data_IF_806710060106
#
_entry.id   IF_806710060106
#
_cell.length_a   1.000
_cell.length_b   1.000
_cell.length_c   1.000
_cell.angle_alpha   90.00
_cell.angle_beta   90.00
_cell.angle_gamma   90.00
#
_symmetry.space_group_name_H-M   'P 1'
#
loop_
_entity.id
_entity.type
_entity.pdbx_description
1 polymer ?
#
# COMPACT_ATOMS: atom_id res chain seq x y z
N UNK A 1 10.11 14.25 -30.75
CA UNK A 1 10.12 13.12 -29.91
C UNK A 1 11.43 12.98 -29.05
N UNK A 2 12.31 13.04 -29.23
CA UNK A 2 13.84 12.77 -28.21
C UNK A 2 13.12 13.76 -26.78
N UNK A 3 12.52 15.02 -27.34
CA UNK A 3 12.71 15.93 -26.33
C UNK A 3 11.15 15.52 -25.11
N UNK A 4 10.34 14.80 -25.81
CA UNK A 4 8.95 14.95 -24.87
C UNK A 4 9.73 13.18 -24.40
N UNK A 5 10.50 13.07 -24.29
CA UNK A 5 11.13 11.57 -23.64
C UNK A 5 12.18 11.79 -22.54
N UNK A 6 12.60 13.50 -22.56
CA UNK A 6 13.08 13.98 -22.06
C UNK A 6 12.16 14.91 -20.73
N UNK A 7 11.30 15.11 -21.52
CA UNK A 7 10.26 15.74 -20.07
C UNK A 7 9.71 14.80 -18.92
N UNK A 8 9.47 13.09 -19.61
CA UNK A 8 9.38 12.07 -18.68
C UNK A 8 10.44 11.37 -17.85
N UNK A 9 11.97 12.09 -18.30
CA UNK A 9 12.94 12.10 -17.30
C UNK A 9 13.32 13.25 -16.63
N UNK A 10 12.83 14.39 -16.87
CA UNK A 10 12.63 15.76 -15.99
C UNK A 10 11.24 15.89 -14.66
N UNK A 11 10.57 14.64 -14.49
CA UNK A 11 9.86 14.15 -14.00
C UNK A 11 9.24 13.06 -13.06
N UNK A 12 10.58 12.85 -12.32
CA UNK A 12 11.04 12.41 -11.06
C UNK A 12 9.85 13.19 -10.20
N UNK A 13 9.11 13.14 -10.40
CA UNK A 13 8.06 13.82 -8.97
C UNK A 13 8.34 13.17 -7.91
N UNK A 14 9.21 13.70 -7.00
CA UNK A 14 9.32 13.51 -5.40
C UNK A 14 7.85 12.89 -4.88
N UNK A 15 7.82 12.15 -5.01
CA UNK A 15 6.36 11.51 -5.38
C UNK A 15 5.42 11.32 -3.60
N UNK A 16 6.50 11.11 -2.41
CA UNK A 16 6.67 11.39 -1.03
C UNK A 16 6.52 13.04 -0.47
N UNK A 17 7.19 13.83 -1.12
CA UNK A 17 7.15 15.30 -1.37
C UNK A 17 5.85 15.50 -1.43
N UNK A 18 5.41 15.46 -2.46
CA UNK A 18 3.96 16.21 -2.97
C UNK A 18 3.11 15.40 -2.45
N UNK A 19 2.96 14.02 -1.67
CA UNK A 19 2.07 13.79 -1.09
C UNK A 19 2.18 14.24 0.41
N UNK A 20 3.01 14.39 0.94
CA UNK A 20 3.09 15.50 2.30
C UNK A 20 2.76 16.66 2.66
N UNK A 21 2.68 17.68 1.05
CA UNK A 21 2.62 19.02 1.33
C UNK A 21 0.81 18.33 0.94
N UNK A 22 0.97 17.88 0.27
CA UNK A 22 -0.86 17.22 -0.17
C UNK A 22 -1.48 16.71 1.21
N UNK A 23 -0.66 16.06 2.02
CA UNK A 23 -1.22 15.74 3.33
C UNK A 23 -1.26 17.12 4.12
N UNK A 24 -0.23 17.75 4.12
CA UNK A 24 -0.59 19.44 5.45
C UNK A 24 -1.71 20.50 4.93
N UNK A 25 -1.90 20.52 3.48
CA UNK A 25 -3.12 20.73 3.46
C UNK A 25 -4.53 20.44 3.11
N UNK A 26 -4.17 19.01 3.63
CA UNK A 26 -5.65 18.58 3.99
C UNK A 26 -5.94 18.44 5.24
N UNK A 27 -4.78 18.61 6.22
CA UNK A 27 -4.37 18.23 7.85
C UNK A 27 -5.90 18.85 8.17
N UNK A 28 -6.12 20.42 8.24
CA UNK A 28 -7.07 21.11 8.59
C UNK A 28 -8.63 20.67 8.00
N UNK A 29 -8.56 20.29 7.05
CA UNK A 29 -10.07 19.55 6.56
C UNK A 29 -10.20 18.22 7.08
N UNK A 30 -9.47 17.39 7.80
CA UNK A 30 -9.11 15.93 8.03
C UNK A 30 -9.88 16.06 9.40
N UNK A 31 -9.16 17.47 10.26
CA UNK A 31 -9.29 17.26 11.92
C UNK A 31 -11.32 17.91 11.85
N UNK A 32 -11.82 18.80 10.98
CA UNK A 32 -12.94 19.18 10.98
C UNK A 32 -13.88 18.36 10.41
N UNK A 33 -13.68 17.09 9.60
CA UNK A 33 -14.22 16.27 8.53
C UNK A 33 -15.28 14.77 9.66
N UNK A 34 -13.95 14.43 10.50
CA UNK A 34 -14.24 13.11 11.45
C UNK A 34 -14.60 14.10 12.66
N UNK A 35 -15.84 13.37 13.35
CA UNK A 35 -16.22 13.82 14.83
C UNK A 35 -15.66 13.08 15.79
N UNK A 36 -14.87 12.16 15.40
CA UNK A 36 -14.00 11.13 16.56
C UNK A 36 -12.51 11.05 15.75
N UNK A 37 -11.77 11.25 16.23
CA UNK A 37 -10.03 10.51 15.61
C UNK A 37 -9.90 9.50 15.64
N UNK A 38 -11.15 8.41 16.24
CA UNK A 38 -11.14 7.13 16.30
C UNK A 38 -11.82 6.61 14.58
N UNK A 39 -12.36 7.18 13.92
CA UNK A 39 -13.24 7.26 12.88
C UNK A 39 -12.61 7.20 11.79
N UNK A 40 -11.50 8.27 11.53
CA UNK A 40 -10.29 8.09 10.59
C UNK A 40 -9.26 7.45 11.14
N UNK A 41 -8.65 6.70 11.92
CA UNK A 41 -7.75 5.51 12.65
C UNK A 41 -8.13 4.67 11.90
N UNK A 42 -9.85 4.09 12.08
CA UNK A 42 -10.66 3.18 11.15
C UNK A 42 -10.76 2.86 10.25
N UNK A 43 -10.41 3.78 9.37
CA UNK A 43 -10.50 4.17 8.18
C UNK A 43 -9.19 3.96 7.41
N UNK A 44 -8.03 4.44 8.23
CA UNK A 44 -6.63 4.09 7.70
C UNK A 44 -6.30 2.50 7.80
N UNK A 45 -6.53 2.23 8.78
CA UNK A 45 -6.78 0.60 9.22
C UNK A 45 -7.34 -0.04 7.95
N UNK A 46 -8.27 0.20 7.36
CA UNK A 46 -9.40 -0.61 6.47
C UNK A 46 -8.28 -0.13 5.04
N UNK A 47 -7.74 0.97 4.86
CA UNK A 47 -7.15 1.49 3.63
C UNK A 47 -5.96 0.56 3.69
N UNK A 48 -5.18 0.48 4.91
CA UNK A 48 -4.26 -0.60 5.01
C UNK A 48 -4.17 -1.93 4.84
N UNK A 49 -5.59 -2.74 5.01
CA UNK A 49 -5.44 -4.01 4.74
C UNK A 49 -6.05 -4.34 3.77
N UNK A 50 -6.60 -3.20 3.04
CA UNK A 50 -6.92 -3.03 1.51
C UNK A 50 -6.10 -3.11 0.42
N UNK A 51 -5.01 -2.50 0.71
CA UNK A 51 -3.71 -2.08 0.03
C UNK A 51 -3.02 -3.15 0.56
N UNK A 52 -2.81 -3.40 1.28
CA UNK A 52 -1.33 -4.34 2.02
C UNK A 52 -2.05 -5.74 2.37
N UNK A 53 -2.69 -6.71 1.23
CA UNK A 53 -3.37 -8.37 1.34
C UNK A 53 -2.60 -8.76 2.77
N UNK A 54 -1.24 -8.51 3.12
CA UNK A 54 -0.79 -9.55 4.02
C UNK A 54 -0.92 -9.45 5.63
N UNK A 55 -0.89 -8.09 5.73
CA UNK A 55 -1.51 -7.71 6.89
C UNK A 55 -2.90 -7.61 7.72
N UNK A 56 -3.91 -8.18 6.68
CA UNK A 56 -4.99 -8.65 6.60
C UNK A 56 -6.05 -9.37 8.01
N UNK A 57 -6.25 -8.79 8.36
CA UNK A 57 -6.89 -9.44 9.82
C UNK A 57 -8.12 -11.01 9.09
N UNK A 58 -8.14 -12.18 9.67
CA UNK A 58 -9.09 -13.11 8.46
C UNK A 58 -9.55 -13.32 9.14
N UNK A 59 -10.45 -12.45 10.53
CA UNK A 59 -12.07 -12.63 10.59
C UNK A 59 -12.29 -10.63 11.07
N UNK A 60 -13.76 -10.15 11.05
CA UNK A 60 -14.09 -9.20 11.36
C UNK A 60 -13.62 -8.88 13.01
N UNK A 61 -13.69 -9.65 13.84
CA UNK A 61 -13.19 -9.91 15.18
C UNK A 61 -12.06 -9.25 15.60
N UNK A 62 -11.10 -9.68 14.29
CA UNK A 62 -9.94 -9.57 14.72
C UNK A 62 -9.40 -8.21 13.91
N UNK A 63 -10.61 -7.68 12.99
CA UNK A 63 -10.44 -6.58 12.13
C UNK A 63 -10.91 -5.38 13.78
N UNK A 64 -11.32 -5.82 14.27
CA UNK A 64 -12.26 -4.71 15.20
C UNK A 64 -11.13 -4.45 16.50
N UNK A 65 -10.35 -5.83 16.59
CA UNK A 65 -9.49 -5.72 17.88
C UNK A 65 -8.06 -4.75 17.29
N UNK A 66 -8.10 -5.09 15.85
CA UNK A 66 -6.88 -4.76 15.41
C UNK A 66 -6.91 -2.77 15.08
N UNK A 67 -8.31 -2.60 14.98
CA UNK A 67 -8.59 -0.51 14.68
C UNK A 67 -8.66 -0.78 16.23
N UNK A 68 -8.24 -0.84 17.16
CA UNK A 68 -8.71 -0.18 18.48
C UNK A 68 -7.08 -0.46 18.80
N UNK A 69 -6.50 -1.48 18.95
CA UNK A 69 -5.51 -1.50 19.28
C UNK A 69 -4.42 -0.72 18.42
N UNK A 70 -4.53 -0.45 17.27
CA UNK A 70 -4.01 0.20 16.76
C UNK A 70 -4.06 1.95 16.72
N UNK A 71 -5.39 2.23 17.05
CA UNK A 71 -5.68 3.73 17.55
C UNK A 71 -4.75 4.07 19.01
N UNK A 72 -4.74 2.95 19.74
CA UNK A 72 -3.96 3.05 21.31
C UNK A 72 -2.90 3.02 21.23
N UNK A 73 -2.29 2.34 20.23
CA UNK A 73 -0.99 2.72 19.20
C UNK A 73 -0.45 4.22 18.87
N UNK A 74 -1.38 4.51 18.04
CA UNK A 74 -0.99 6.05 17.41
C UNK A 74 -1.14 7.09 18.11
N UNK A 75 -1.84 6.81 19.43
CA UNK A 75 -2.15 7.71 20.76
C UNK A 75 -0.61 7.59 21.39
N UNK A 76 -0.38 6.36 21.61
CA UNK A 76 1.11 6.12 22.38
C UNK A 76 2.16 6.34 21.68
N UNK A 77 2.18 6.41 20.36
CA UNK A 77 3.62 6.95 19.71
C UNK A 77 3.79 8.28 19.70
N UNK A 78 2.43 8.98 20.14
CA UNK A 78 2.67 10.67 20.00
C UNK A 78 3.18 10.96 21.31
N UNK A 79 3.64 9.96 22.25
CA UNK A 79 3.85 10.02 23.80
C UNK A 79 5.12 9.73 23.64
N UNK A 80 5.68 8.94 22.58
CA UNK A 80 7.10 7.62 22.35
C UNK A 80 7.35 7.54 21.17
N UNK A 81 8.60 8.88 20.89
CA UNK A 81 8.83 8.69 19.49
C UNK A 81 9.55 7.70 18.57
N UNK A 82 10.02 6.77 19.76
CA UNK A 82 10.79 5.26 19.39
C UNK A 82 9.78 4.35 19.42
N UNK A 83 8.29 4.43 20.10
CA UNK A 83 7.41 3.02 20.28
C UNK A 83 7.12 2.21 18.73
N UNK A 84 7.46 2.90 17.72
CA UNK A 84 7.81 2.26 16.57
C UNK A 84 8.64 1.25 16.47
N UNK A 85 9.55 1.12 16.47
CA UNK A 85 11.15 0.83 16.93
C UNK A 85 10.91 -0.36 17.58
N UNK A 86 10.32 -0.04 19.09
CA UNK A 86 10.06 -0.66 19.89
C UNK A 86 9.03 -1.92 19.51
N UNK A 87 8.18 -1.68 18.64
CA UNK A 87 6.64 -2.54 18.68
C UNK A 87 7.75 -3.86 17.44
N UNK A 88 8.56 -2.94 16.27
CA UNK A 88 8.80 -3.82 15.31
C UNK A 88 10.57 -4.67 15.75
N UNK A 89 10.98 -4.11 16.73
CA UNK A 89 12.24 -4.84 17.66
C UNK A 89 11.46 -5.94 18.35
N UNK A 90 10.57 -6.14 19.20
CA UNK A 90 10.06 -7.30 19.67
C UNK A 90 10.47 -7.24 20.75
N UNK A 91 10.88 -6.67 21.31
CA UNK A 91 11.51 -6.98 22.89
C UNK A 91 10.47 -6.91 24.32
N UNK A 92 9.08 -6.42 23.86
CA UNK A 92 8.24 -6.58 24.76
C UNK A 92 6.70 -5.31 24.10
N UNK A 93 5.79 -6.12 23.67
CA UNK A 93 5.18 -5.11 22.98
C UNK A 93 3.58 -5.53 23.72
N UNK A 94 3.11 -4.29 24.26
CA UNK A 94 1.49 -4.23 25.40
C UNK A 94 0.33 -4.38 24.09
N UNK A 95 0.78 -4.08 22.77
CA UNK A 95 -0.26 -4.94 21.54
C UNK A 95 0.32 -6.08 21.13
N UNK A 96 -0.93 -6.68 20.87
CA UNK A 96 -1.15 -8.11 20.83
C UNK A 96 -1.35 -8.59 19.21
N UNK A 97 -1.86 -7.60 18.34
CA UNK A 97 -1.78 -7.78 16.79
C UNK A 97 -1.18 -6.49 15.95
N UNK A 98 -0.96 -5.47 16.70
CA UNK A 98 -0.46 -4.12 15.68
C UNK A 98 1.44 -4.69 15.59
N UNK A 99 2.04 -5.53 16.30
CA UNK A 99 3.47 -6.32 16.02
C UNK A 99 4.03 -6.50 15.05
N UNK A 100 2.76 -7.79 15.09
CA UNK A 100 2.67 -8.89 13.81
C UNK A 100 2.30 -7.82 12.25
N UNK A 101 1.27 -7.47 12.64
CA UNK A 101 0.96 -6.23 11.16
C UNK A 101 1.86 -5.70 10.76
N UNK A 102 2.52 -4.86 11.67
CA UNK A 102 3.23 -3.88 11.46
C UNK A 102 4.82 -4.65 11.05
N UNK A 103 5.18 -5.55 11.46
CA UNK A 103 5.78 -6.15 10.85
C UNK A 103 6.36 -6.90 9.45
N UNK A 104 4.96 -7.17 9.30
CA UNK A 104 4.57 -7.30 7.81
C UNK A 104 4.57 -5.98 7.01
N UNK A 105 3.73 -5.11 7.32
CA UNK A 105 4.40 -3.94 6.44
C UNK A 105 5.63 -3.54 6.34
N UNK A 106 6.57 -3.99 7.21
CA UNK A 106 7.93 -3.24 7.25
C UNK A 106 8.90 -4.23 6.03
N UNK A 107 8.53 -5.79 5.78
CA UNK A 107 8.88 -6.32 4.87
C UNK A 107 8.64 -5.86 3.43
N UNK A 108 7.35 -5.13 2.98
CA UNK A 108 6.97 -4.65 2.30
C UNK A 108 7.86 -3.25 1.76
N UNK A 109 7.51 -2.66 3.36
CA UNK A 109 8.47 -1.40 3.10
C UNK A 109 9.74 -0.77 2.50
N UNK A 110 10.26 -2.34 3.19
CA UNK A 110 11.54 -2.47 3.05
C UNK A 110 12.23 -2.83 1.81
N UNK A 111 11.30 -3.05 0.87
CA UNK A 111 11.66 -3.56 -0.26
C UNK A 111 11.34 -2.13 -0.89
N UNK A 112 10.37 -1.72 -1.30
CA UNK A 112 9.87 -0.13 -1.80
C UNK A 112 11.04 1.01 -1.62
N UNK A 113 11.83 1.03 -0.05
CA UNK A 113 11.96 1.72 0.51
C UNK A 113 13.48 2.00 -0.25
N UNK A 114 13.81 0.37 -0.49
CA UNK A 114 15.18 0.65 -1.75
C UNK A 114 15.56 1.11 -2.91
N UNK A 115 13.82 1.27 -3.55
CA UNK A 115 13.66 1.76 -4.99
C UNK A 115 13.76 2.89 -4.74
N UNK A 116 13.44 3.89 -3.57
CA UNK A 116 13.36 5.05 -3.26
C UNK A 116 14.43 5.74 -4.24
N UNK A 117 14.28 7.27 -4.73
CA UNK A 117 15.12 8.33 -4.80
C UNK A 117 15.87 8.60 -3.76
N UNK A 118 17.40 8.85 -3.85
CA UNK A 118 18.11 9.49 -2.71
C UNK A 118 17.58 10.47 -2.05
N UNK A 119 16.62 11.66 -3.06
CA UNK A 119 15.97 12.59 -2.38
C UNK A 119 14.63 12.20 -1.57
N UNK A 120 14.20 11.01 -2.18
CA UNK A 120 12.88 10.80 -1.23
C UNK A 120 13.29 10.03 -0.37
N UNK A 121 14.18 9.57 -0.32
CA UNK A 121 14.92 8.70 1.11
C UNK A 121 15.57 9.50 1.81
N UNK A 122 16.26 11.37 1.64
CA UNK A 122 16.52 11.88 2.54
C UNK A 122 15.32 12.58 3.28
N UNK A 123 14.69 12.54 2.77
CA UNK A 123 13.04 13.36 2.91
C UNK A 123 12.33 12.44 4.34
N UNK A 124 12.16 11.30 3.96
CA UNK A 124 12.04 10.05 5.17
C UNK A 124 12.38 9.79 6.05
N UNK A 125 13.79 10.25 6.19
CA UNK A 125 14.81 9.71 6.50
C UNK A 125 15.49 8.34 6.44
N UNK A 126 14.73 7.33 6.77
CA UNK A 126 14.85 6.23 6.95
C UNK A 126 13.99 5.20 6.70
N UNK A 127 14.24 3.84 7.08
CA UNK A 127 12.71 3.13 6.83
C UNK A 127 11.44 2.99 8.26
N UNK A 128 11.73 3.62 9.09
CA UNK A 128 10.87 3.58 10.36
C UNK A 128 9.99 5.41 9.93
N UNK A 129 10.76 6.42 9.42
CA UNK A 129 10.47 7.31 8.90
C UNK A 129 9.21 6.53 7.49
N UNK A 130 9.69 5.58 6.70
CA UNK A 130 8.87 5.47 5.58
C UNK A 130 7.64 4.74 6.26
N UNK A 131 8.12 3.99 6.99
CA UNK A 131 6.55 3.42 7.56
C UNK A 131 5.50 4.43 7.92
N UNK A 132 6.03 5.16 8.55
CA UNK A 132 5.04 6.12 9.10
C UNK A 132 4.27 7.02 8.28
N UNK A 133 4.98 7.47 7.23
CA UNK A 133 4.52 7.62 5.90
C UNK A 133 3.68 7.25 5.16
N UNK A 134 3.77 5.66 4.92
CA UNK A 134 2.83 5.19 4.42
C UNK A 134 1.38 4.62 5.41
N UNK A 135 1.57 4.62 6.55
CA UNK A 135 0.93 4.92 7.10
C UNK A 135 -0.29 5.90 7.60
N UNK A 136 0.55 7.24 7.97
CA UNK A 136 -0.32 8.24 7.91
C UNK A 136 -0.82 9.18 6.91
N UNK A 137 0.82 8.97 5.79
CA UNK A 137 0.22 10.11 4.98
C UNK A 137 -0.63 9.65 3.88
N UNK A 138 0.19 8.43 3.27
CA UNK A 138 -0.65 7.83 2.05
C UNK A 138 -2.16 6.99 2.22
N UNK A 139 -2.49 6.92 3.51
CA UNK A 139 -3.44 6.44 4.32
C UNK A 139 -5.11 6.95 4.49
N UNK A 140 -4.08 8.22 4.96
CA UNK A 140 -5.09 9.50 4.89
C UNK A 140 -5.60 10.10 3.32
N UNK A 141 -4.65 10.33 2.70
CA UNK A 141 -4.73 10.58 1.40
C UNK A 141 -5.69 10.30 0.51
N UNK A 142 -5.69 8.72 0.71
CA UNK A 142 -6.59 7.26 -0.49
C UNK A 142 -8.05 7.43 0.51
N UNK A 143 -7.99 7.85 1.98
CA UNK A 143 -9.30 7.91 2.92
C UNK A 143 -9.80 9.21 2.00
N UNK A 144 -9.40 9.95 1.88
CA UNK A 144 -9.80 11.44 1.72
C UNK A 144 -10.56 11.39 0.15
N UNK A 145 -9.88 10.88 -0.34
CA UNK A 145 -9.99 10.70 -1.83
C UNK A 145 -11.30 9.88 -2.22
N UNK A 146 -11.58 8.45 -1.17
CA UNK A 146 -12.60 7.17 -1.20
C UNK A 146 -13.58 8.70 -0.13
N UNK A 147 -13.49 9.41 0.17
CA UNK A 147 -14.60 9.72 0.92
C UNK A 147 -15.10 11.07 0.17
N UNK A 148 -14.12 11.61 -0.49
CA UNK A 148 -14.88 13.26 -1.53
C UNK A 148 -15.51 12.02 -2.67
N UNK A 149 -15.15 10.96 -3.46
CA UNK A 149 -16.27 10.08 -4.57
C UNK A 149 -17.46 9.69 -4.33
N UNK A 150 -18.09 9.65 -3.07
CA UNK A 150 -19.63 8.82 -2.10
C UNK A 150 -19.32 7.66 -2.65
N UNK A 151 -18.63 6.93 -2.66
CA UNK A 151 -18.23 5.43 -2.63
C UNK A 151 -18.16 4.91 -1.63
N UNK A 152 -19.57 5.03 -0.11
CA UNK A 152 -19.38 4.85 1.26
C UNK A 152 -20.03 3.52 1.74
N UNK A 153 -20.01 2.91 0.10
CA UNK A 153 -20.44 1.33 0.53
C UNK A 153 -18.82 0.89 0.21
N UNK A 154 -17.64 0.35 0.77
CA UNK A 154 -16.53 -0.62 0.97
C UNK A 154 -17.83 -1.70 0.73
N UNK A 155 -17.46 -2.47 -0.33
CA UNK A 155 -17.88 -3.34 -1.00
C UNK A 155 -17.99 -4.23 0.60
N UNK A 156 -19.02 -5.08 0.77
CA UNK A 156 -19.28 -6.00 1.72
C UNK A 156 -18.31 -7.30 1.81
N UNK A 157 -17.58 -8.13 2.54
CA UNK A 157 -17.08 -8.99 2.39
C UNK A 157 -17.34 -10.47 1.37
N UNK A 158 -18.75 -10.44 0.83
CA UNK A 158 -18.94 -11.22 0.27
C UNK A 158 -18.49 -11.10 -2.00
N UNK A 159 -18.71 -9.54 -1.95
CA UNK A 159 -18.36 -8.67 -2.98
C UNK A 159 -17.12 -8.60 -2.79
N UNK A 160 -16.30 -8.26 -2.55
CA UNK A 160 -14.78 -8.13 -2.06
C UNK A 160 -14.38 -9.68 -1.86
N UNK A 161 -14.79 -10.89 -2.00
CA UNK A 161 -14.50 -12.55 -2.18
C UNK A 161 -14.94 -12.38 -3.08
N UNK A 162 -15.70 -12.01 -4.08
CA UNK A 162 -15.96 -12.20 -5.57
C UNK A 162 -15.13 -11.84 -6.50
N UNK A 163 -14.66 -10.50 -6.27
CA UNK A 163 -14.01 -9.58 -6.61
C UNK A 163 -13.06 -10.52 -7.01
N UNK A 164 -12.30 -10.36 -5.51
CA UNK A 164 -10.61 -11.65 -5.92
C UNK A 164 -10.96 -12.63 -6.52
N UNK A 165 -12.11 -13.48 -6.78
CA UNK A 165 -12.39 -14.81 -6.85
C UNK A 165 -12.64 -14.21 -9.01
N UNK A 166 -13.00 -13.33 -9.78
CA UNK A 166 -13.31 -12.77 -10.62
C UNK A 166 -11.70 -12.28 -11.00
N UNK A 167 -10.88 -11.83 -10.19
CA UNK A 167 -9.70 -11.24 -10.60
C UNK A 167 -8.50 -12.53 -10.58
N UNK A 168 -8.71 -13.23 -9.56
CA UNK A 168 -7.70 -14.84 -9.99
C UNK A 168 -8.18 -15.46 -11.60
N UNK A 169 -9.24 -15.60 -11.41
CA UNK A 169 -10.22 -16.33 -12.81
C UNK A 169 -9.52 -15.58 -14.54
N UNK A 170 -9.65 -14.06 -14.35
CA UNK A 170 -8.90 -13.40 -15.78
C UNK A 170 -7.33 -13.22 -15.47
N UNK A 171 -6.77 -13.65 -14.70
CA UNK A 171 -5.46 -13.52 -14.56
C UNK A 171 -4.76 -15.13 -15.25
N UNK A 172 -5.70 -16.03 -14.70
CA UNK A 172 -5.80 -17.59 -15.00
C UNK A 172 -6.18 -17.60 -16.79
N UNK A 173 -7.42 -17.26 -17.33
CA UNK A 173 -7.20 -17.17 -18.33
C UNK A 173 -6.83 -16.24 -19.33
N UNK A 174 -6.37 -14.84 -19.13
CA UNK A 174 -4.46 -14.66 -19.80
C UNK A 174 -3.35 -15.44 -19.65
N UNK A 175 -2.90 -16.14 -18.73
CA UNK A 175 -1.75 -16.77 -18.36
C UNK A 175 -2.35 -18.15 -19.77
N UNK A 176 -3.79 -18.56 -19.64
CA UNK A 176 -3.54 -19.80 -20.65
C UNK A 176 -3.85 -18.81 -21.93
N UNK A 177 -4.38 -18.00 -22.34
CA UNK A 177 -3.48 -17.18 -23.34
C UNK A 177 -2.49 -17.42 -23.92
N UNK A 178 -1.96 -16.45 -23.18
CA UNK A 178 -0.49 -16.82 -23.60
C UNK A 178 -0.14 -18.05 -23.65
N UNK A 179 0.13 -19.24 -23.22
CA UNK A 179 0.21 -20.14 -23.80
C UNK A 179 -0.10 -20.74 -25.00
N UNK A 180 -1.24 -20.68 -25.58
CA UNK A 180 -2.13 -20.92 -26.62
C UNK A 180 -1.38 -20.11 -27.86
N UNK A 181 -1.08 -18.96 -27.38
CA UNK A 181 -0.18 -18.23 -28.27
C UNK A 181 1.04 -18.29 -28.41
N UNK A 182 1.40 -18.68 -27.98
CA UNK A 182 2.60 -19.43 -27.72
C UNK A 182 3.25 -20.68 -28.62
N UNK A 183 2.12 -21.91 -28.80
CA UNK A 183 2.00 -22.94 -29.39
C UNK A 183 1.73 -22.46 -31.24
N UNK A 184 1.29 -21.71 -30.96
CA UNK A 184 1.19 -21.12 -32.47
C UNK A 184 1.97 -20.07 -33.43
N UNK A 185 3.40 -20.14 -32.79
CA UNK A 185 4.39 -19.54 -33.46
C UNK A 185 5.76 -20.38 -33.20
N UNK A 186 5.36 -22.00 -33.22
CA UNK A 186 6.57 -22.65 -32.54
C UNK A 186 6.96 -23.47 -34.32
N UNK A 187 6.66 -22.59 -35.42
CA UNK A 187 6.98 -22.76 -36.46
C UNK A 187 7.79 -22.04 -37.36
N UNK A 188 8.38 -20.51 -36.32
CA UNK A 188 9.39 -19.87 -36.92
C UNK A 188 10.83 -20.04 -36.41
N UNK A 189 11.89 -20.94 -36.04
CA UNK A 189 13.50 -20.79 -35.94
C UNK A 189 13.91 -20.07 -34.26
N UNK A 190 14.21 -20.80 -33.44
CA UNK A 190 15.70 -20.35 -33.50
C UNK A 190 15.74 -18.82 -32.49
N UNK A 191 15.80 -18.87 -31.00
CA UNK A 191 16.58 -18.10 -30.37
C UNK A 191 15.90 -17.41 -28.91
N UNK A 192 15.87 -18.17 -27.68
CA UNK A 192 16.67 -16.66 -26.26
C UNK A 192 15.31 -17.31 -25.44
N UNK A 193 15.32 -18.19 -24.67
CA UNK A 193 14.35 -17.89 -23.70
C UNK A 193 14.60 -17.11 -22.48
N UNK A 194 13.80 -15.59 -22.73
CA UNK A 194 14.10 -14.90 -21.29
C UNK A 194 13.06 -13.82 -21.12
N UNK A 195 12.26 -13.99 -21.95
CA UNK A 195 11.41 -12.74 -22.30
C UNK A 195 9.89 -12.78 -21.62
N UNK A 196 9.37 -14.04 -21.52
CA UNK A 196 7.79 -14.39 -21.24
C UNK A 196 7.96 -14.12 -19.01
N UNK A 197 9.08 -14.17 -18.53
CA UNK A 197 9.13 -13.80 -17.21
C UNK A 197 9.35 -12.38 -17.06
N UNK A 198 9.43 -11.93 -17.73
CA UNK A 198 9.82 -10.05 -17.59
C UNK A 198 8.62 -9.42 -17.95
N UNK A 199 7.82 -9.72 -18.92
CA UNK A 199 6.06 -9.14 -19.08
C UNK A 199 5.61 -9.31 -17.68
N UNK A 200 5.41 -10.33 -16.82
CA UNK A 200 4.77 -10.40 -16.06
C UNK A 200 5.02 -9.67 -14.73
N UNK A 201 5.93 -9.07 -14.34
CA UNK A 201 6.49 -8.64 -13.67
C UNK A 201 6.15 -7.09 -13.53
N UNK A 202 6.46 -6.75 -15.10
CA UNK A 202 6.02 -5.31 -14.99
C UNK A 202 4.67 -4.78 -14.75
N UNK A 203 3.44 -5.66 -15.53
CA UNK A 203 1.97 -5.33 -15.35
C UNK A 203 1.68 -5.65 -13.56
N UNK A 204 2.26 -6.21 -12.87
CA UNK A 204 1.92 -6.48 -12.05
C UNK A 204 2.06 -4.45 -10.68
N UNK A 205 2.91 -3.55 -11.65
CA UNK A 205 3.38 -2.80 -10.98
C UNK A 205 2.11 -1.19 -11.66
N UNK A 206 1.31 -1.78 -12.59
CA UNK A 206 0.48 -0.44 -12.74
C UNK A 206 -0.48 -0.43 -13.34
N UNK A 207 -0.94 -1.14 -12.44
CA UNK A 207 -2.83 -1.20 -12.34
C UNK A 207 -3.01 -1.85 -10.48
N UNK A 208 -1.97 -1.52 -9.68
CA UNK A 208 -2.41 -1.73 -8.51
C UNK A 208 -1.80 -0.14 -7.60
#
# INVERSE_FOLDING_TARGET
>A
LLTSLLLMVTSVTCTIMDEEKEYEALLPFFLGKFKEPDELFGMIVEDLCSTYLSIRPSTDEELKSFKKEFIDFITDSNSNENLLDEVLSATSSKYKIVPDKLKQLKKIAKKEFKALSEEERNHVKDLTGYIWHKILVQSSLRVDAKTRTNDSELPSFEKRKEMGEKLKKKISDRAKRAQKGGEDMAEVGTGLPGLAEEVLTRDIHLEL
#
